data_IF_986603401109
#
_entry.id   IF_986603401109
#
_cell.length_a   1.000
_cell.length_b   1.000
_cell.length_c   1.000
_cell.angle_alpha   90.00
_cell.angle_beta   90.00
_cell.angle_gamma   90.00
#
_symmetry.space_group_name_H-M   'P 1'
#
loop_
_entity.id
_entity.type
_entity.pdbx_description
1 polymer ?
#
# COMPACT_ATOMS: atom_id res chain seq x y z
N UNK A 1 37.46 65.26 -3.24
CA UNK A 1 38.35 64.17 -3.11
C UNK A 1 38.06 62.47 -1.74
N UNK A 2 36.60 62.86 -1.42
CA UNK A 2 35.52 61.87 -0.49
C UNK A 2 35.16 60.73 -1.79
N UNK A 3 34.77 61.37 -2.24
CA UNK A 3 34.01 60.11 -3.64
C UNK A 3 34.87 59.01 -4.02
N UNK A 4 35.67 59.44 -4.79
CA UNK A 4 36.74 58.02 -5.14
C UNK A 4 37.26 57.53 -3.87
N UNK A 5 37.36 57.44 -2.83
CA UNK A 5 37.80 56.45 -1.69
C UNK A 5 36.47 55.54 -1.35
N UNK A 6 35.41 55.98 -1.35
CA UNK A 6 34.32 55.13 -0.80
C UNK A 6 34.18 54.26 -2.39
N UNK A 7 34.70 54.67 -3.72
CA UNK A 7 34.37 53.19 -4.73
C UNK A 7 34.81 52.34 -4.82
N UNK A 8 36.55 53.30 -4.49
CA UNK A 8 38.15 52.25 -4.25
C UNK A 8 37.64 51.02 -2.73
N UNK A 9 36.96 51.56 -1.99
CA UNK A 9 36.82 50.62 -0.62
C UNK A 9 35.78 49.45 -1.20
N UNK A 10 34.47 49.89 -1.66
CA UNK A 10 33.53 48.94 -2.42
C UNK A 10 33.80 47.87 -3.00
N UNK A 11 34.79 48.18 -4.11
CA UNK A 11 35.91 47.60 -5.20
C UNK A 11 36.42 46.60 -4.27
N UNK A 12 37.36 46.83 -3.37
CA UNK A 12 38.01 45.96 -2.59
C UNK A 12 37.48 44.98 -1.89
N UNK A 13 36.23 45.44 -1.43
CA UNK A 13 35.11 44.43 -0.78
C UNK A 13 34.44 43.84 -1.68
N UNK A 14 34.14 43.98 -2.47
CA UNK A 14 34.01 42.94 -3.81
C UNK A 14 34.89 42.17 -4.12
N UNK A 15 35.91 42.21 -4.54
CA UNK A 15 37.10 41.43 -5.17
C UNK A 15 37.39 40.64 -3.74
N UNK A 16 37.09 40.88 -2.82
CA UNK A 16 37.64 40.09 -1.54
C UNK A 16 36.41 38.61 -1.37
N UNK A 17 34.97 39.07 -1.76
CA UNK A 17 34.05 38.28 -1.80
C UNK A 17 33.44 37.51 -3.01
N UNK A 18 33.84 37.90 -4.11
CA UNK A 18 34.67 37.32 -5.27
C UNK A 18 36.27 36.10 -5.32
N UNK A 19 36.86 36.43 -4.22
CA UNK A 19 38.25 35.39 -4.30
C UNK A 19 37.55 34.19 -3.22
N UNK A 20 36.79 34.68 -1.78
CA UNK A 20 36.37 34.17 -1.03
C UNK A 20 35.13 32.78 -1.13
N UNK A 21 34.15 33.81 -2.86
CA UNK A 21 33.44 31.98 -3.68
C UNK A 21 34.41 31.54 -4.23
N UNK A 22 34.92 31.80 -4.80
CA UNK A 22 35.76 31.12 -5.76
C UNK A 22 36.62 30.18 -5.19
N UNK A 23 37.94 30.45 -4.24
CA UNK A 23 37.62 29.72 -3.12
C UNK A 23 37.25 28.50 -2.32
N UNK A 24 35.68 28.87 -1.93
CA UNK A 24 34.75 27.87 -1.76
C UNK A 24 33.82 26.89 -2.78
N UNK A 25 34.22 27.35 -4.06
CA UNK A 25 34.24 26.79 -5.60
C UNK A 25 34.97 25.62 -5.71
N UNK A 26 36.43 26.06 -5.41
CA UNK A 26 37.38 25.44 -5.65
C UNK A 26 37.61 24.02 -4.66
N UNK A 27 36.99 24.29 -3.95
CA UNK A 27 36.94 23.35 -2.71
C UNK A 27 35.60 22.06 -2.51
N UNK A 28 34.27 22.98 -3.15
CA UNK A 28 33.65 22.40 -3.65
C UNK A 28 34.05 21.20 -4.36
N UNK A 29 34.75 21.28 -5.73
CA UNK A 29 34.97 20.51 -6.73
C UNK A 29 35.91 19.65 -6.07
N UNK A 30 37.00 19.77 -5.20
CA UNK A 30 37.63 18.92 -4.91
C UNK A 30 36.85 17.63 -4.06
N UNK A 31 35.98 18.50 -3.26
CA UNK A 31 34.92 17.24 -2.44
C UNK A 31 33.89 16.71 -3.59
N UNK A 32 33.52 17.40 -4.72
CA UNK A 32 32.91 16.46 -5.39
C UNK A 32 33.50 15.33 -6.14
N UNK A 33 34.70 15.52 -6.30
CA UNK A 33 35.73 14.72 -7.06
C UNK A 33 35.88 13.13 -5.90
N UNK A 34 36.32 13.36 -4.64
CA UNK A 34 36.20 12.67 -3.80
C UNK A 34 34.72 12.28 -3.24
N UNK A 35 34.09 13.08 -3.72
CA UNK A 35 32.69 11.85 -3.14
C UNK A 35 32.01 11.08 -4.35
N UNK A 36 32.62 11.51 -5.68
CA UNK A 36 32.33 10.77 -6.73
C UNK A 36 33.53 9.86 -6.94
N UNK A 37 34.30 9.72 -6.36
CA UNK A 37 35.50 8.26 -6.21
C UNK A 37 34.74 7.44 -5.03
N UNK A 38 34.62 8.13 -4.28
CA UNK A 38 33.45 7.12 -2.80
C UNK A 38 32.32 6.34 -3.57
N UNK A 39 31.36 7.28 -4.08
CA UNK A 39 30.53 6.70 -4.46
C UNK A 39 30.66 5.59 -5.74
N UNK A 40 32.04 5.61 -6.61
CA UNK A 40 32.27 4.81 -7.44
C UNK A 40 32.82 3.55 -6.42
N UNK A 41 33.59 4.09 -5.75
CA UNK A 41 34.09 2.77 -4.87
C UNK A 41 33.45 2.14 -4.22
N UNK A 42 31.89 2.50 -3.75
CA UNK A 42 30.74 1.41 -3.16
C UNK A 42 30.07 0.47 -4.29
N UNK A 43 30.09 0.81 -5.20
CA UNK A 43 29.46 0.07 -6.70
C UNK A 43 29.98 -1.46 -6.57
N UNK A 44 31.15 -2.09 -6.10
CA UNK A 44 32.08 -2.94 -6.06
C UNK A 44 31.71 -4.17 -5.57
N UNK A 45 30.42 -4.22 -4.97
CA UNK A 45 29.38 -5.22 -4.10
C UNK A 45 28.39 -5.93 -4.37
N UNK A 46 28.11 -5.21 -5.72
CA UNK A 46 26.75 -5.75 -6.16
C UNK A 46 27.05 -7.28 -6.60
N UNK A 47 26.49 -8.32 -5.76
CA UNK A 47 27.02 -9.86 -6.32
C UNK A 47 25.83 -9.76 -7.47
N UNK A 48 25.90 -9.93 -8.14
CA UNK A 48 25.16 -10.50 -9.31
C UNK A 48 24.35 -12.14 -8.78
N UNK A 49 23.20 -12.00 -8.66
CA UNK A 49 22.43 -13.54 -7.93
C UNK A 49 22.83 -14.32 -9.26
N UNK A 50 24.15 -15.33 -8.80
CA UNK A 50 24.73 -16.30 -10.05
C UNK A 50 23.17 -16.81 -10.13
N UNK A 51 22.96 -16.56 -11.39
CA UNK A 51 21.92 -17.63 -12.36
C UNK A 51 22.01 -19.17 -12.29
N UNK A 52 21.57 -20.05 -11.43
CA UNK A 52 21.89 -21.52 -11.59
C UNK A 52 21.35 -21.52 -12.92
N UNK A 53 22.32 -22.54 -13.51
CA UNK A 53 22.03 -22.73 -15.19
C UNK A 53 20.99 -23.73 -15.05
N UNK A 54 20.17 -23.74 -16.12
CA UNK A 54 18.61 -24.95 -16.24
C UNK A 54 18.25 -25.04 -17.35
N UNK A 55 17.87 -26.17 -18.08
CA UNK A 55 17.49 -26.44 -19.05
C UNK A 55 15.93 -26.53 -19.11
N UNK A 56 15.36 -25.46 -20.11
CA UNK A 56 14.39 -25.52 -19.87
C UNK A 56 13.26 -26.78 -20.58
N UNK A 57 12.19 -26.76 -20.23
CA UNK A 57 11.35 -28.01 -20.26
C UNK A 57 11.77 -29.30 -20.53
N UNK A 58 13.36 -29.15 -19.10
CA UNK A 58 13.61 -30.62 -18.61
C UNK A 58 13.01 -30.75 -17.61
N UNK A 59 12.51 -32.05 -17.43
CA UNK A 59 12.29 -32.77 -16.29
C UNK A 59 13.26 -33.14 -15.01
N UNK A 60 12.76 -32.41 -13.78
CA UNK A 60 13.66 -32.92 -12.75
C UNK A 60 13.16 -33.30 -11.68
N UNK A 61 14.13 -34.17 -10.83
CA UNK A 61 13.44 -35.03 -9.73
C UNK A 61 13.43 -33.33 -8.28
N UNK A 62 12.56 -33.35 -8.27
CA UNK A 62 12.37 -32.23 -6.76
C UNK A 62 12.84 -32.92 -5.45
N UNK A 63 14.14 -32.32 -5.08
CA UNK A 63 15.20 -33.17 -3.88
C UNK A 63 14.40 -32.49 -2.87
N UNK A 64 14.03 -31.23 -2.69
CA UNK A 64 13.60 -30.56 -1.24
C UNK A 64 13.04 -28.89 -2.04
N UNK A 65 12.14 -28.54 -1.19
CA UNK A 65 11.75 -27.08 -0.83
C UNK A 65 12.01 -26.21 0.34
N UNK A 66 13.14 -25.47 0.33
CA UNK A 66 13.17 -24.13 1.57
C UNK A 66 12.14 -23.80 1.18
N UNK A 67 11.70 -22.45 2.54
CA UNK A 67 11.66 -21.56 3.01
C UNK A 67 12.27 -20.50 3.33
N UNK A 68 11.86 -19.34 2.10
CA UNK A 68 13.15 -18.59 2.55
C UNK A 68 11.98 -16.80 2.72
N UNK A 69 12.34 -16.28 4.06
CA UNK A 69 10.95 -15.49 4.35
C UNK A 69 10.35 -15.42 5.85
N UNK A 70 10.50 -14.64 6.62
CA UNK A 70 9.57 -14.72 8.08
C UNK A 70 8.28 -14.81 7.91
N UNK A 71 8.05 -16.08 8.33
CA UNK A 71 6.79 -16.44 8.15
C UNK A 71 5.93 -17.31 9.46
N UNK A 72 4.25 -16.11 9.90
CA UNK A 72 4.64 -17.31 11.21
C UNK A 72 4.22 -18.74 11.37
N UNK A 73 3.74 -19.34 10.31
CA UNK A 73 3.54 -20.55 9.85
C UNK A 73 4.66 -22.05 9.34
N UNK A 74 4.36 -23.14 10.15
CA UNK A 74 5.24 -24.02 9.80
C UNK A 74 5.34 -24.31 8.37
N UNK A 75 6.78 -24.13 8.58
CA UNK A 75 7.52 -24.47 6.62
C UNK A 75 6.81 -25.46 6.33
N UNK A 76 6.67 -26.46 6.74
CA UNK A 76 6.36 -27.67 6.27
C UNK A 76 4.78 -27.92 5.86
N UNK A 77 4.03 -27.26 6.78
CA UNK A 77 2.73 -26.90 6.59
C UNK A 77 2.13 -26.16 5.39
N UNK A 78 3.47 -25.24 5.00
CA UNK A 78 3.31 -24.40 3.36
C UNK A 78 3.98 -24.97 2.44
N UNK A 79 4.75 -25.98 2.83
CA UNK A 79 5.30 -26.55 1.56
C UNK A 79 3.97 -27.83 1.29
N UNK A 80 3.41 -28.40 1.97
CA UNK A 80 2.09 -29.25 1.80
C UNK A 80 0.91 -28.54 1.45
N UNK A 81 0.69 -27.51 1.84
CA UNK A 81 -0.34 -26.81 0.70
C UNK A 81 0.12 -26.26 -0.68
N UNK A 82 0.87 -25.93 -0.50
CA UNK A 82 1.79 -26.11 -1.97
C UNK A 82 1.24 -26.99 -3.29
N UNK A 83 1.38 -28.22 -2.39
CA UNK A 83 1.10 -29.37 -3.20
C UNK A 83 2.53 -30.16 -3.78
N UNK A 84 3.68 -29.55 -3.69
CA UNK A 84 4.83 -30.50 -3.84
C UNK A 84 5.03 -30.87 -3.22
N UNK A 85 5.89 -32.19 -3.59
CA UNK A 85 6.02 -33.33 -2.71
C UNK A 85 7.37 -33.56 -3.41
N UNK A 86 8.59 -34.01 -2.15
CA UNK A 86 9.86 -34.70 -2.66
C UNK A 86 9.95 -35.86 -3.29
N UNK A 87 10.35 -35.83 -4.07
CA UNK A 87 10.76 -36.91 -5.10
C UNK A 87 9.93 -37.21 -6.24
N UNK A 88 8.96 -36.00 -6.41
CA UNK A 88 8.39 -36.01 -7.67
C UNK A 88 8.68 -35.77 -8.81
N UNK A 89 8.39 -35.52 -10.24
CA UNK A 89 9.35 -34.92 -11.02
C UNK A 89 8.18 -33.59 -11.76
N UNK A 90 8.83 -32.90 -11.50
CA UNK A 90 8.91 -31.28 -12.11
C UNK A 90 9.41 -31.00 -12.97
N UNK A 91 8.73 -29.84 -14.15
CA UNK A 91 9.29 -28.94 -15.41
C UNK A 91 9.69 -27.74 -14.73
N UNK A 92 10.64 -27.64 -15.10
CA UNK A 92 10.63 -25.23 -14.36
C UNK A 92 11.32 -25.27 -16.23
N UNK A 93 10.14 -23.73 -16.66
CA UNK A 93 9.19 -23.66 -15.94
C UNK A 93 7.98 -24.49 -16.05
N UNK A 94 7.70 -25.06 -15.12
CA UNK A 94 5.73 -25.75 -15.69
C UNK A 94 4.63 -25.44 -14.97
N UNK A 95 3.93 -26.35 -14.99
CA UNK A 95 2.82 -26.71 -14.36
C UNK A 95 2.41 -26.61 -13.08
N UNK A 96 3.25 -27.58 -12.80
CA UNK A 96 3.46 -28.14 -10.97
C UNK A 96 3.98 -26.67 -10.47
N UNK A 97 4.70 -25.60 -10.61
CA UNK A 97 5.16 -24.24 -10.19
C UNK A 97 4.10 -23.43 -9.79
N UNK A 98 3.30 -23.64 -11.07
CA UNK A 98 2.20 -22.53 -11.56
C UNK A 98 1.23 -22.78 -10.52
N UNK A 99 0.66 -24.25 -10.68
CA UNK A 99 -0.25 -25.01 -9.83
C UNK A 99 -0.17 -24.99 -8.23
N UNK A 100 1.31 -24.72 -8.22
CA UNK A 100 1.65 -24.46 -6.50
C UNK A 100 1.40 -22.92 -5.81
N UNK A 101 1.79 -22.06 -7.01
CA UNK A 101 1.77 -20.84 -6.59
C UNK A 101 0.23 -20.49 -6.53
N UNK A 102 -0.90 -20.90 -7.27
CA UNK A 102 -2.03 -20.99 -7.24
C UNK A 102 -2.86 -21.38 -6.41
N UNK A 103 -2.57 -22.55 -5.65
CA UNK A 103 -3.21 -23.29 -4.65
C UNK A 103 -2.93 -22.38 -3.15
N UNK A 104 -1.29 -22.19 -2.74
CA UNK A 104 -0.84 -20.53 -1.96
C UNK A 104 -1.67 -19.19 -1.88
N UNK A 105 -1.75 -18.55 -3.24
CA UNK A 105 -2.52 -17.49 -3.65
C UNK A 105 -4.38 -17.52 -3.10
N UNK A 106 -4.58 -18.67 -3.49
CA UNK A 106 -6.07 -18.66 -2.68
C UNK A 106 -6.03 -19.06 -1.08
N UNK A 107 -5.13 -19.29 -0.72
CA UNK A 107 -5.27 -19.35 0.50
C UNK A 107 -5.91 -17.52 1.32
N UNK A 108 -5.29 -16.87 0.38
CA UNK A 108 -5.34 -15.29 0.79
C UNK A 108 -4.43 -14.77 1.83
N UNK A 109 -3.39 -15.36 2.60
CA UNK A 109 -2.49 -15.25 3.57
C UNK A 109 -1.05 -14.61 3.10
N UNK A 110 -0.83 -14.71 2.06
CA UNK A 110 0.60 -13.86 1.32
C UNK A 110 0.24 -12.61 0.41
N UNK A 111 1.33 -12.45 0.50
CA UNK A 111 1.29 -10.66 -0.38
C UNK A 111 2.23 -11.17 -1.72
N UNK A 112 3.42 -12.05 -1.69
CA UNK A 112 4.25 -12.41 -2.82
C UNK A 112 4.52 -14.31 -2.49
N UNK A 113 4.25 -14.70 -3.34
CA UNK A 113 4.98 -15.95 -3.56
C UNK A 113 5.42 -16.43 -5.04
N UNK A 114 6.81 -16.50 -4.50
CA UNK A 114 8.31 -16.91 -5.82
C UNK A 114 8.68 -18.29 -5.23
N UNK A 115 9.26 -18.70 -6.49
CA UNK A 115 10.02 -19.74 -6.39
C UNK A 115 11.42 -19.65 -7.04
N UNK A 116 12.69 -19.81 -6.57
CA UNK A 116 13.93 -19.96 -6.77
C UNK A 116 14.29 -21.08 -7.21
N UNK A 117 15.30 -21.59 -8.18
CA UNK A 117 16.12 -22.24 -8.00
C UNK A 117 17.44 -22.13 -6.91
N UNK A 118 17.49 -22.85 -6.16
CA UNK A 118 18.86 -23.17 -4.96
C UNK A 118 19.71 -23.50 -5.31
N UNK A 119 19.78 -24.96 -6.28
CA UNK A 119 20.90 -25.25 -7.27
C UNK A 119 19.92 -26.74 -7.58
N UNK A 120 20.91 -27.03 -8.97
CA UNK A 120 20.38 -28.80 -9.50
C UNK A 120 21.50 -29.65 -9.16
N UNK A 121 21.45 -30.39 -8.46
CA UNK A 121 22.89 -31.68 -8.73
C UNK A 121 22.27 -32.61 -9.39
N UNK A 122 22.46 -33.48 -10.56
CA UNK A 122 22.72 -34.51 -11.03
C UNK A 122 21.11 -34.86 -11.37
N UNK A 123 20.46 -34.14 -11.96
CA UNK A 123 18.97 -33.86 -12.57
C UNK A 123 17.66 -33.76 -11.13
N UNK A 124 18.30 -33.91 -9.75
CA UNK A 124 17.62 -32.93 -8.83
C UNK A 124 17.71 -32.20 -8.78
N UNK A 125 16.79 -31.24 -8.07
CA UNK A 125 16.77 -29.60 -8.25
C UNK A 125 16.34 -29.30 -6.92
N UNK A 126 16.75 -28.27 -5.87
CA UNK A 126 16.40 -27.90 -5.03
C UNK A 126 15.88 -26.61 -5.20
N UNK A 127 14.53 -25.70 -4.91
CA UNK A 127 13.81 -24.69 -5.07
C UNK A 127 14.00 -23.94 -3.55
N UNK A 128 13.95 -23.09 -3.88
CA UNK A 128 13.57 -21.73 -2.27
C UNK A 128 12.38 -21.17 -3.04
N UNK A 129 11.71 -21.52 -1.90
CA UNK A 129 10.20 -21.06 -1.85
C UNK A 129 10.05 -19.39 -0.98
N UNK A 130 10.24 -18.60 -1.71
CA UNK A 130 10.15 -17.09 -1.35
C UNK A 130 8.48 -16.72 -0.93
N UNK A 131 8.10 -16.34 0.76
CA UNK A 131 6.74 -16.05 0.71
C UNK A 131 7.09 -14.91 1.84
N UNK A 132 6.04 -13.45 1.19
CA UNK A 132 5.49 -12.74 2.21
C UNK A 132 4.05 -13.12 2.68
N UNK A 133 4.27 -12.84 3.99
CA UNK A 133 3.16 -12.89 4.53
C UNK A 133 1.92 -11.54 4.96
N UNK A 134 1.10 -11.28 4.16
CA UNK A 134 0.12 -10.47 4.96
C UNK A 134 -0.04 -10.03 6.01
N UNK A 135 0.05 -9.23 6.46
CA UNK A 135 -0.01 -8.67 7.90
C UNK A 135 -1.62 -8.52 8.42
N UNK A 136 -1.50 -9.04 9.97
CA UNK A 136 -2.79 -9.04 10.51
C UNK A 136 -3.11 -7.67 11.43
N UNK A 137 -4.57 -7.40 11.18
CA UNK A 137 -4.92 -6.23 11.63
C UNK A 137 -4.55 -6.42 13.37
N UNK A 138 -3.85 -5.88 13.88
CA UNK A 138 -4.03 -5.77 15.23
C UNK A 138 -5.16 -4.46 16.18
N UNK A 139 -5.00 -3.57 15.70
CA UNK A 139 -6.07 -2.49 16.20
C UNK A 139 -6.87 -1.39 14.91
N UNK A 140 -8.32 -1.10 14.95
CA UNK A 140 -8.65 -0.20 14.15
C UNK A 140 -9.02 0.71 15.01
N UNK A 141 -8.35 2.08 14.29
CA UNK A 141 -9.18 3.68 15.00
C UNK A 141 -9.89 4.41 13.98
N UNK A 142 -10.91 4.80 14.31
CA UNK A 142 -11.76 5.99 13.43
C UNK A 142 -11.50 7.31 13.79
N UNK A 143 -11.78 7.71 12.76
CA UNK A 143 -11.63 9.58 12.95
C UNK A 143 -12.25 10.09 12.28
N UNK A 144 -13.10 11.11 13.27
CA UNK A 144 -14.21 12.12 12.11
C UNK A 144 -15.70 11.55 12.34
N UNK A 145 -15.91 10.79 12.84
CA UNK A 145 -17.29 9.94 13.51
C UNK A 145 -17.26 9.67 15.44
N UNK A 146 -18.59 9.88 15.34
CA UNK A 146 -18.47 9.30 17.15
C UNK A 146 -18.59 8.04 17.27
N UNK A 147 -17.77 7.67 18.51
CA UNK A 147 -17.37 6.31 19.08
C UNK A 147 -18.37 5.25 18.81
N UNK A 148 -19.99 5.55 19.24
CA UNK A 148 -20.73 4.70 19.38
C UNK A 148 -21.17 4.35 17.55
N UNK A 149 -20.77 4.74 16.31
CA UNK A 149 -20.75 4.44 15.36
C UNK A 149 -19.59 3.82 14.87
N UNK A 150 -18.43 4.10 15.43
CA UNK A 150 -16.80 2.91 15.39
C UNK A 150 -17.15 1.41 15.44
N UNK A 151 -17.82 1.21 16.59
CA UNK A 151 -18.27 -0.56 16.79
C UNK A 151 -19.42 -1.11 15.88
N UNK A 152 -19.75 -0.41 15.24
CA UNK A 152 -20.92 -0.78 13.82
C UNK A 152 -19.74 -0.95 13.38
N UNK A 153 -18.98 -0.05 12.92
CA UNK A 153 -18.42 -0.15 11.35
C UNK A 153 -17.21 -1.18 11.55
N UNK A 154 -16.68 -1.30 12.23
CA UNK A 154 -15.52 -2.47 12.90
C UNK A 154 -16.45 -3.91 12.40
N UNK A 155 -18.11 -3.95 13.28
CA UNK A 155 -18.76 -5.43 13.07
C UNK A 155 -19.05 -5.34 11.40
N UNK A 156 -19.61 -3.81 11.00
CA UNK A 156 -20.11 -4.47 9.29
C UNK A 156 -19.01 -4.60 8.20
N UNK A 157 -17.59 -4.39 8.40
CA UNK A 157 -16.62 -4.33 7.71
C UNK A 157 -15.80 -5.83 8.61
N UNK A 158 -15.75 -6.58 9.39
CA UNK A 158 -15.09 -8.01 9.70
C UNK A 158 -13.65 -7.21 10.55
N UNK A 159 -13.60 -5.70 10.62
CA UNK A 159 -12.28 -5.88 11.26
C UNK A 159 -11.74 -5.61 12.82
N UNK A 160 -12.17 -6.89 12.94
CA UNK A 160 -11.38 -7.81 13.63
C UNK A 160 -9.96 -7.63 13.87
N UNK A 161 -9.21 -7.74 15.43
CA UNK A 161 -8.39 -8.55 15.80
C UNK A 161 -7.88 -9.43 14.75
N UNK A 162 -6.75 -9.85 14.35
CA UNK A 162 -6.23 -10.83 13.28
C UNK A 162 -6.91 -10.90 12.27
N UNK A 163 -7.44 -10.22 11.82
CA UNK A 163 -7.67 -10.37 10.34
C UNK A 163 -7.29 -9.86 9.75
N UNK A 164 -6.66 -10.66 8.82
CA UNK A 164 -5.54 -10.14 7.09
C UNK A 164 -5.80 -9.30 6.26
N UNK A 165 -5.42 -8.02 6.24
CA UNK A 165 -4.95 -7.33 5.80
C UNK A 165 -4.96 -7.07 4.70
N UNK A 166 -5.72 -6.70 3.44
CA UNK A 166 -4.50 -6.57 2.24
C UNK A 166 -5.91 -5.21 1.28
N UNK A 167 -5.42 -5.26 0.14
CA UNK A 167 -6.11 -4.24 -0.53
C UNK A 167 -6.98 -4.25 -1.09
N UNK A 168 -7.98 -5.62 -0.84
CA UNK A 168 -9.27 -5.98 -1.13
C UNK A 168 -10.20 -5.77 0.54
N UNK A 169 -9.69 -6.08 1.33
CA UNK A 169 -10.20 -5.62 2.89
C UNK A 169 -10.10 -3.67 2.64
N UNK A 170 -8.70 -3.02 2.09
CA UNK A 170 -9.07 -1.70 2.63
C UNK A 170 -10.27 -1.19 1.47
N UNK A 171 -9.74 -1.46 0.09
CA UNK A 171 -10.66 -0.74 -0.91
C UNK A 171 -12.59 -1.60 -0.44
N UNK A 172 -13.10 -2.15 0.06
CA UNK A 172 -14.18 -2.68 0.34
C UNK A 172 -14.60 -2.32 1.69
N UNK A 173 -13.75 -2.05 2.55
CA UNK A 173 -14.09 -1.31 4.05
C UNK A 173 -14.54 0.35 3.53
N UNK A 174 -13.49 1.30 2.76
CA UNK A 174 -13.59 2.78 2.20
C UNK A 174 -14.97 2.40 0.77
N UNK A 175 -15.10 1.31 0.64
CA UNK A 175 -16.60 1.56 -0.57
C UNK A 175 -17.62 1.62 0.26
N UNK A 176 -17.85 0.13 1.04
CA UNK A 176 -18.46 0.28 2.09
C UNK A 176 -18.94 1.71 2.62
N UNK A 177 -18.09 2.04 3.88
CA UNK A 177 -18.20 3.29 4.65
C UNK A 177 -18.93 4.39 3.78
N UNK A 178 -18.03 4.68 2.31
CA UNK A 178 -18.54 5.90 1.34
C UNK A 178 -19.83 6.03 1.34
N UNK A 179 -20.44 4.69 0.80
CA UNK A 179 -21.86 4.15 0.13
C UNK A 179 -23.01 4.37 1.60
N UNK A 180 -22.55 3.81 2.44
CA UNK A 180 -23.41 4.00 3.75
C UNK A 180 -23.70 5.77 4.19
N UNK A 181 -22.56 6.46 3.90
CA UNK A 181 -22.71 7.87 4.62
C UNK A 181 -23.65 8.33 3.25
N UNK A 182 -22.93 8.00 1.92
CA UNK A 182 -24.14 8.32 0.47
C UNK A 182 -25.36 8.25 0.72
N UNK A 183 -26.70 7.24 1.62
CA UNK A 183 -27.44 6.49 1.48
C UNK A 183 -28.05 7.82 3.14
N UNK A 184 -27.00 8.13 4.07
CA UNK A 184 -28.20 9.34 4.64
C UNK A 184 -27.79 10.50 4.39
N UNK A 185 -27.13 11.17 3.25
CA UNK A 185 -27.38 12.30 2.05
C UNK A 185 -26.03 12.88 2.33
N UNK A 186 -24.73 12.47 2.56
CA UNK A 186 -23.52 13.13 2.43
C UNK A 186 -23.13 12.71 0.96
N UNK A 187 -23.19 12.76 0.11
CA UNK A 187 -22.68 12.54 -1.24
C UNK A 187 -21.30 13.07 -1.72
N UNK A 188 -20.79 13.45 -0.72
CA UNK A 188 -19.30 14.10 -0.40
C UNK A 188 -18.26 13.21 0.35
N UNK A 189 -18.49 12.34 1.13
CA UNK A 189 -17.76 11.74 1.99
C UNK A 189 -16.55 10.86 1.44
N UNK A 190 -15.68 11.45 2.11
CA UNK A 190 -13.81 10.90 1.94
C UNK A 190 -13.98 10.18 3.06
N UNK A 191 -13.14 9.00 2.50
CA UNK A 191 -12.89 8.03 3.66
C UNK A 191 -11.25 7.59 2.72
N UNK A 192 -10.51 8.03 3.84
CA UNK A 192 -8.72 7.54 3.78
C UNK A 192 -8.62 6.33 4.66
N UNK A 193 -7.90 5.76 4.59
CA UNK A 193 -7.55 4.14 5.00
C UNK A 193 -5.71 3.60 5.25
N UNK A 194 -5.36 3.86 6.23
CA UNK A 194 -3.95 4.32 6.18
C UNK A 194 -3.30 2.49 7.30
N UNK A 195 -2.24 1.86 6.93
CA UNK A 195 -1.97 1.18 7.76
C UNK A 195 -0.69 1.75 8.39
N UNK A 196 0.25 1.18 9.66
CA UNK A 196 1.75 1.43 10.47
C UNK A 196 1.51 0.02 10.69
N UNK A 197 2.79 -0.43 10.74
CA UNK A 197 3.33 -1.64 11.12
C UNK A 197 3.38 -1.41 12.67
N UNK A 198 3.09 -2.34 13.40
CA UNK A 198 2.96 -2.33 14.91
C UNK A 198 4.66 -2.76 15.17
N UNK A 199 5.07 -1.74 16.02
CA UNK A 199 6.33 -2.21 16.85
C UNK A 199 6.57 -3.05 17.55
N UNK A 200 5.24 -3.76 18.40
CA UNK A 200 5.43 -4.60 19.67
C UNK A 200 5.43 -5.88 18.66
N UNK A 201 4.50 -5.87 17.61
CA UNK A 201 4.53 -7.02 16.84
C UNK A 201 4.60 -7.75 15.78
N UNK A 202 5.33 -8.33 15.43
CA UNK A 202 5.81 -9.34 14.03
C UNK A 202 4.63 -9.64 13.47
N UNK A 203 4.54 -8.80 12.55
CA UNK A 203 3.56 -9.17 10.94
C UNK A 203 1.97 -8.57 11.75
N UNK A 204 2.18 -7.42 12.30
CA UNK A 204 0.65 -6.50 12.41
C UNK A 204 0.97 -5.39 12.18
N UNK A 205 -0.65 -4.63 11.85
CA UNK A 205 -0.42 -3.64 11.64
C UNK A 205 -1.71 -3.07 12.62
N UNK A 206 -1.60 -1.79 12.55
CA UNK A 206 -2.33 -0.71 13.27
C UNK A 206 -3.25 0.08 12.16
N UNK A 207 -4.74 -0.18 12.01
CA UNK A 207 -5.64 0.45 10.58
C UNK A 207 -5.88 1.98 10.95
N UNK A 208 -6.13 3.30 10.65
CA UNK A 208 -6.31 4.41 11.06
C UNK A 208 -7.39 4.39 9.78
N UNK A 209 -8.39 4.89 9.74
CA UNK A 209 -9.89 5.28 9.18
C UNK A 209 -10.15 6.78 9.57
N UNK A 210 -10.12 7.30 8.57
CA UNK A 210 -10.21 9.00 8.62
C UNK A 210 -11.54 8.95 7.77
N UNK A 211 -12.64 9.31 8.22
CA UNK A 211 -13.69 10.05 7.52
C UNK A 211 -14.23 11.60 7.51
N UNK A 212 -13.94 12.14 6.36
CA UNK A 212 -14.50 13.27 5.90
C UNK A 212 -15.98 13.21 5.68
N UNK A 213 -17.19 13.61 6.51
CA UNK A 213 -18.50 13.24 5.96
C UNK A 213 -19.07 14.56 4.29
N UNK A 214 -18.08 15.44 4.82
CA UNK A 214 -18.45 16.76 3.88
C UNK A 214 -20.03 17.05 4.38
N UNK A 215 -20.60 17.79 3.46
CA UNK A 215 -21.74 18.75 3.76
C UNK A 215 -23.30 17.31 3.61
N UNK A 216 -24.10 17.70 4.39
CA UNK A 216 -25.39 16.67 3.89
C UNK A 216 -25.81 17.43 2.76
N UNK A 217 -25.97 17.14 2.04
CA UNK A 217 -26.92 17.29 0.96
C UNK A 217 -28.25 17.45 0.80
N UNK A 218 -29.45 18.25 0.69
CA UNK A 218 -30.48 18.24 0.74
C UNK A 218 -31.82 19.08 0.43
N UNK A 219 -32.25 18.77 -0.79
CA UNK A 219 -33.26 19.13 -1.38
C UNK A 219 -34.28 20.02 -1.29
N UNK A 220 -33.77 21.24 -1.67
CA UNK A 220 -34.46 22.43 -1.54
C UNK A 220 -35.87 22.26 -1.87
N UNK A 221 -36.52 22.16 -3.42
CA UNK A 221 -37.49 22.08 -4.09
C UNK A 221 -37.68 21.32 -4.73
N UNK A 222 -38.90 20.38 -4.85
CA UNK A 222 -39.39 19.51 -5.53
C UNK A 222 -40.53 20.10 -6.11
N UNK A 223 -40.49 19.63 -7.85
CA UNK A 223 -41.45 20.82 -8.61
C UNK A 223 -41.77 19.59 -9.57
N UNK A 224 -43.25 19.38 -9.60
CA UNK A 224 -44.12 18.33 -10.25
C UNK A 224 -44.72 19.31 -11.65
N UNK A 225 -44.38 18.45 -12.78
CA UNK A 225 -44.75 19.36 -13.93
C UNK A 225 -45.70 18.07 -14.85
N UNK A 226 -46.67 18.87 -15.26
CA UNK A 226 -48.06 17.58 -15.65
C UNK A 226 -49.32 17.20 -15.12
N UNK A 227 -49.01 17.33 -13.77
CA UNK A 227 -50.03 16.85 -12.60
C UNK A 227 -51.01 17.91 -12.04
N UNK A 228 -52.44 17.63 -13.27
CA UNK A 228 -53.27 18.57 -13.68
C UNK A 228 -54.69 17.63 -12.41
N UNK A 229 -54.47 16.22 -12.24
CA UNK A 229 -55.43 15.83 -11.53
C UNK A 229 -54.97 15.73 -9.92
N UNK A 230 -53.76 15.79 -9.39
CA UNK A 230 -53.23 15.94 -8.27
C UNK A 230 -52.55 16.50 -8.05
N UNK A 231 -52.76 17.48 -6.93
CA UNK A 231 -51.55 18.37 -6.28
C UNK A 231 -50.41 17.88 -6.06
N UNK A 232 -49.39 19.06 -6.37
CA UNK A 232 -48.09 18.88 -6.11
C UNK A 232 -47.68 19.03 -4.51
N UNK A 233 -48.68 19.17 -3.60
CA UNK A 233 -48.63 19.15 -2.26
C UNK A 233 -48.67 17.31 -1.99
N UNK A 234 -49.88 16.65 -2.01
CA UNK A 234 -50.32 15.69 -2.22
C UNK A 234 -49.19 14.64 -2.54
N UNK A 235 -48.60 14.81 -4.20
CA UNK A 235 -47.58 14.42 -4.26
C UNK A 235 -46.20 14.35 -3.53
N UNK A 236 -45.80 15.05 -2.90
CA UNK A 236 -44.99 15.64 -2.13
C UNK A 236 -45.21 14.77 -0.70
N UNK A 237 -46.14 14.30 -0.28
CA UNK A 237 -46.75 13.81 1.09
C UNK A 237 -46.50 12.77 0.90
N UNK A 238 -46.78 12.01 -0.84
CA UNK A 238 -46.60 10.15 -0.75
C UNK A 238 -45.18 10.33 -1.27
N UNK A 239 -44.33 10.80 -1.35
CA UNK A 239 -42.93 10.36 -1.19
C UNK A 239 -42.54 10.41 -0.23
N UNK A 240 -42.20 8.96 0.22
CA UNK A 240 -41.81 8.67 1.69
C UNK A 240 -40.16 8.84 1.90
N UNK A 241 -39.31 8.42 1.15
CA UNK A 241 -38.17 8.47 1.20
C UNK A 241 -37.22 10.16 0.99
N UNK A 242 -37.76 10.78 -0.34
CA UNK A 242 -37.34 11.81 -0.94
C UNK A 242 -38.33 13.09 -0.43
N UNK A 243 -37.47 14.06 0.50
CA UNK A 243 -38.18 14.80 1.20
C UNK A 243 -37.83 16.18 1.44
N UNK A 244 -38.45 17.16 0.74
CA UNK A 244 -38.18 18.62 0.66
C UNK A 244 -37.80 18.91 1.85
N UNK A 245 -36.71 20.28 1.97
CA UNK A 245 -36.18 20.65 2.83
C UNK A 245 -37.50 21.67 3.85
N UNK A 246 -37.87 21.36 4.95
CA UNK A 246 -38.66 22.69 5.63
C UNK A 246 -38.42 23.81 6.08
N UNK A 247 -39.21 25.01 5.60
CA UNK A 247 -38.43 26.25 5.83
C UNK A 247 -39.25 26.16 7.04
N UNK A 248 -38.36 26.32 8.09
CA UNK A 248 -38.56 26.73 9.21
C UNK A 248 -38.54 28.33 9.00
N UNK A 249 -39.65 29.01 10.01
CA UNK A 249 -39.64 30.28 9.93
C UNK A 249 -39.04 30.19 11.32
N UNK A 250 -37.80 31.23 11.47
CA UNK A 250 -37.52 31.74 12.55
C UNK A 250 -38.49 32.85 13.18
#
# INVERSE_FOLDING_TARGET
MRLSLVIKKESADLEKQVNKLNNFLVLNKSIQIVLSVLIFGSFTQIKAQERVPFDQGKKYLLADVAIVGDISFNSQTVVTFSGLQKGQQITIPGEEISTAIKKLGKLGLFDEISFYINKIENDSIYLDLNIVELPKLNQVKFVGIKKTKTEALIKDNGLNKGKVVNENLITTTKNYIENKYKKDGYYNTKVNINTVKDTATINQVNMLVTIDKGDKVKIQKIDFVGNTKISGNALRKAMKETKQKKFTRI
#
